data_IF_063864619314
#
_entry.id   IF_063864619314
#
_cell.length_a   1.000
_cell.length_b   1.000
_cell.length_c   1.000
_cell.angle_alpha   90.00
_cell.angle_beta   90.00
_cell.angle_gamma   90.00
#
_symmetry.space_group_name_H-M   'P 1'
#
loop_
_entity.id
_entity.type
_entity.pdbx_description
1 polymer ?
#
# COMPACT_ATOMS: atom_id res chain seq x y z
N UNK A 1 11.93 -8.62 1.30
CA UNK A 1 10.86 -7.93 1.43
C UNK A 1 10.16 -7.34 0.26
N UNK A 2 8.78 -8.00 0.20
CA UNK A 2 8.45 -7.88 -1.27
C UNK A 2 7.19 -6.75 -1.16
N UNK A 3 7.95 -5.35 -1.58
CA UNK A 3 7.28 -4.35 -2.16
C UNK A 3 6.13 -3.96 -2.63
N UNK A 4 5.16 -3.54 -2.43
CA UNK A 4 4.09 -3.42 -3.42
C UNK A 4 4.52 -2.18 -4.51
N UNK A 5 4.03 -1.96 -5.66
CA UNK A 5 4.46 -0.92 -6.60
C UNK A 5 3.62 0.36 -6.65
N UNK A 6 2.62 0.42 -5.50
CA UNK A 6 1.77 1.41 -5.57
C UNK A 6 2.19 3.24 -5.59
N UNK A 7 1.48 3.75 -6.58
CA UNK A 7 1.87 5.33 -6.41
C UNK A 7 1.28 5.78 -5.35
N UNK A 8 2.10 6.65 -4.42
CA UNK A 8 1.49 7.65 -3.40
C UNK A 8 0.15 8.31 -3.90
N UNK A 9 -0.96 8.67 -3.15
CA UNK A 9 -2.54 9.12 -3.83
C UNK A 9 -1.96 10.48 -3.86
N UNK A 10 -2.67 11.14 -4.88
CA UNK A 10 -2.38 12.46 -5.11
C UNK A 10 -3.15 13.82 -4.61
N UNK A 11 -4.34 13.06 -3.74
CA UNK A 11 -5.14 13.66 -3.66
C UNK A 11 -5.95 13.94 -2.24
N UNK A 12 -5.38 13.31 -1.01
CA UNK A 12 -5.73 13.03 0.11
C UNK A 12 -6.21 11.78 0.09
N UNK A 13 -6.03 10.97 -0.38
CA UNK A 13 -7.04 9.46 -0.15
C UNK A 13 -6.81 8.28 0.42
N UNK A 14 -6.86 7.14 -0.01
CA UNK A 14 -6.08 6.27 0.73
C UNK A 14 -5.52 5.61 -0.55
N UNK A 15 -3.78 5.16 0.00
CA UNK A 15 -2.96 4.35 -0.67
C UNK A 15 -3.42 2.67 -0.80
N UNK A 16 -3.18 1.89 -1.55
CA UNK A 16 -3.01 0.70 -1.70
C UNK A 16 -4.82 -0.14 -1.10
N UNK A 17 -5.29 0.58 -2.13
CA UNK A 17 -6.60 -0.34 -2.49
C UNK A 17 -6.41 -1.58 -3.27
N UNK A 18 -7.93 -1.78 -3.80
CA UNK A 18 -7.89 -2.97 -4.76
C UNK A 18 -6.50 -3.57 -5.64
N UNK A 19 -6.46 -2.45 -6.35
CA UNK A 19 -5.44 -2.84 -7.03
C UNK A 19 -3.90 -2.88 -6.44
N UNK A 20 -3.90 -3.03 -5.29
CA UNK A 20 -2.30 -3.44 -4.58
C UNK A 20 -2.38 -4.53 -4.67
N UNK A 21 -0.92 -4.97 -5.20
CA UNK A 21 -0.05 -5.88 -5.40
C UNK A 21 -0.12 -7.21 -4.02
N UNK A 22 0.43 -6.28 -2.84
CA UNK A 22 0.46 -7.37 -1.23
C UNK A 22 -1.12 -7.68 -1.34
N UNK A 23 -1.86 -6.93 -1.73
CA UNK A 23 -3.87 -7.17 -1.57
C UNK A 23 -4.14 -8.28 -1.98
N UNK A 24 -3.60 -8.64 -3.28
CA UNK A 24 -4.38 -9.27 -4.14
C UNK A 24 -3.81 -10.91 -3.97
N UNK A 25 -2.53 -10.67 -3.17
CA UNK A 25 -1.70 -12.10 -2.44
C UNK A 25 -2.05 -11.80 -1.18
N UNK A 26 -2.83 -11.71 -0.85
CA UNK A 26 -3.50 -11.31 0.71
C UNK A 26 -2.39 -10.89 1.72
N UNK A 27 -1.11 -10.68 1.42
CA UNK A 27 0.22 -10.07 2.78
C UNK A 27 -0.41 -8.80 2.82
N UNK A 28 0.32 -8.02 3.74
CA UNK A 28 -0.05 -6.85 4.29
C UNK A 28 1.35 -6.05 3.21
N UNK A 29 0.91 -4.30 3.44
CA UNK A 29 2.18 -3.72 3.11
C UNK A 29 2.82 -3.87 4.75
N UNK A 30 4.30 -3.56 4.49
CA UNK A 30 5.10 -3.23 5.61
C UNK A 30 5.80 -2.46 6.10
N UNK A 31 5.14 -1.71 7.23
CA UNK A 31 5.51 -0.45 8.11
C UNK A 31 6.79 0.35 7.03
N UNK A 32 6.96 1.47 7.02
CA UNK A 32 8.25 2.07 6.67
C UNK A 32 8.81 1.64 5.10
N UNK A 33 7.89 0.96 4.39
CA UNK A 33 8.64 -0.06 3.24
C UNK A 33 7.55 0.60 2.28
N UNK A 34 6.00 0.38 2.30
CA UNK A 34 5.32 0.90 1.27
C UNK A 34 5.30 2.28 0.75
N UNK A 35 5.71 1.85 -0.26
CA UNK A 35 5.77 3.77 -1.13
C UNK A 35 4.21 4.38 -0.87
N UNK A 36 3.21 3.77 -0.31
CA UNK A 36 2.47 4.87 0.41
C UNK A 36 2.38 5.50 1.44
N UNK A 37 3.34 4.90 2.17
CA UNK A 37 3.64 5.42 3.59
C UNK A 37 2.56 5.19 4.43
N UNK A 38 1.82 6.40 5.31
CA UNK A 38 1.20 6.40 6.24
C UNK A 38 -0.56 6.37 5.57
N UNK A 39 -0.15 7.06 4.68
CA UNK A 39 -1.73 6.68 3.85
C UNK A 39 -2.64 5.36 2.92
N UNK A 40 -1.07 3.96 3.72
CA UNK A 40 -1.33 3.24 2.96
C UNK A 40 -3.15 2.63 4.02
N UNK A 41 -3.91 1.65 3.08
CA UNK A 41 -4.82 0.90 3.88
C UNK A 41 -4.74 -0.33 4.26
N UNK A 42 -3.59 -0.72 3.39
CA UNK A 42 -3.21 -2.34 3.75
C UNK A 42 -2.09 -2.45 4.94
N UNK A 43 -2.31 -1.71 5.82
CA UNK A 43 -1.27 -1.71 7.39
C UNK A 43 -2.27 -2.13 8.16
N UNK A 44 -1.82 -3.12 8.74
CA UNK A 44 -3.11 -3.06 10.24
C UNK A 44 -2.31 -2.87 11.53
#
# INVERSE_FOLDING_TARGET
>A
IMVCQCKPPQSGGQGCGDGCLNRLLNIECEHGTCPCGELCSNQQ
#
